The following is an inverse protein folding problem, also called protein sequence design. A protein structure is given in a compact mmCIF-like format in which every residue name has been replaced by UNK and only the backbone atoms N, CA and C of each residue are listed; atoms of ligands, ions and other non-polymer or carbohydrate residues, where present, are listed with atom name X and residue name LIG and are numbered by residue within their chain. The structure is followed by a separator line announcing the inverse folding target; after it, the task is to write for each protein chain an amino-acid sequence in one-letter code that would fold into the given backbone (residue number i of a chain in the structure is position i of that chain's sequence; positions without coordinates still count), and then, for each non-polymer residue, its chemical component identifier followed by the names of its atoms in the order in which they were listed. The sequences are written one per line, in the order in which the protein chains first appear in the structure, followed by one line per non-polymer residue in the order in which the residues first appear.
data_IF_947346226111
#
_entry.id   IF_947346226111
#
_cell.length_a   1.000
_cell.length_b   1.000
_cell.length_c   1.000
_cell.angle_alpha   90.00
_cell.angle_beta   90.00
_cell.angle_gamma   90.00
#
_symmetry.space_group_name_H-M   'P 1'
#
loop_
_entity.id
_entity.type
_entity.pdbx_description
1 polymer ?
#
# COMPACT_ATOMS: atom_id res chain seq x y z
N UNK A 1 9.18 -16.36 -9.75
CA UNK A 1 10.54 -15.66 -10.37
C UNK A 1 10.35 -14.30 -9.05
N UNK A 2 10.71 -14.63 -8.14
CA UNK A 2 10.53 -13.56 -7.07
C UNK A 2 11.73 -12.56 -7.49
N UNK A 3 13.10 -13.37 -7.54
CA UNK A 3 14.43 -12.69 -7.70
C UNK A 3 14.55 -11.83 -8.87
N UNK A 4 13.75 -11.72 -10.08
CA UNK A 4 13.93 -10.68 -11.26
C UNK A 4 13.16 -9.50 -10.89
N UNK A 5 12.67 -9.58 -10.17
CA UNK A 5 12.15 -7.85 -9.92
C UNK A 5 13.35 -6.92 -9.27
N UNK A 6 13.57 -7.55 -8.37
CA UNK A 6 14.59 -6.29 -7.83
C UNK A 6 16.20 -5.95 -8.74
N UNK A 7 16.42 -7.12 -9.41
CA UNK A 7 17.75 -6.89 -10.24
C UNK A 7 17.15 -6.04 -11.73
N UNK A 8 15.62 -5.78 -11.68
CA UNK A 8 14.88 -5.11 -13.14
C UNK A 8 14.86 -3.62 -12.53
N UNK A 9 14.46 -3.18 -11.17
CA UNK A 9 14.66 -2.10 -10.48
C UNK A 9 16.00 -1.80 -10.29
N UNK A 10 16.94 -2.34 -9.64
CA UNK A 10 18.10 -2.50 -10.20
C UNK A 10 18.96 -1.44 -10.93
N UNK A 11 18.06 -2.09 -12.46
CA UNK A 11 18.94 -1.72 -13.78
C UNK A 11 18.53 -0.56 -13.98
N UNK A 12 17.22 0.05 -13.46
CA UNK A 12 16.72 0.86 -13.82
C UNK A 12 16.64 2.60 -13.29
N UNK A 13 17.95 2.72 -12.24
CA UNK A 13 18.28 2.95 -11.05
C UNK A 13 17.43 3.54 -9.69
N UNK A 14 16.23 2.28 -9.44
CA UNK A 14 15.81 2.57 -8.12
C UNK A 14 16.54 2.39 -6.96
N UNK A 15 16.23 3.11 -6.32
CA UNK A 15 17.02 2.92 -4.42
C UNK A 15 16.23 1.85 -3.80
N UNK A 16 14.85 2.19 -3.73
CA UNK A 16 14.15 1.72 -2.44
C UNK A 16 12.85 1.35 -3.46
N UNK A 17 12.30 0.12 -3.17
CA UNK A 17 11.02 -0.84 -3.46
C UNK A 17 10.43 -1.09 -2.76
N UNK A 18 8.99 -1.02 -2.57
CA UNK A 18 7.73 -1.56 -1.55
C UNK A 18 7.07 -2.79 -2.38
N UNK A 19 6.74 -3.68 -1.81
CA UNK A 19 6.02 -4.51 -2.11
C UNK A 19 4.45 -4.47 -1.27
N UNK A 20 4.04 -4.58 -2.46
CA UNK A 20 2.49 -3.98 -2.51
C UNK A 20 1.42 -5.59 -1.82
N UNK A 21 0.90 -5.68 -0.94
CA UNK A 21 -0.20 -6.87 -0.45
C UNK A 21 -1.29 -5.82 -0.92
N UNK A 22 -1.79 -6.24 -1.53
CA UNK A 22 -3.71 -5.81 -1.85
C UNK A 22 -4.54 -6.66 -0.63
N UNK A 23 -5.72 -6.36 -0.03
CA UNK A 23 -6.66 -6.85 0.30
C UNK A 23 -7.92 -6.04 -0.42
N UNK A 24 -8.58 -6.94 -0.62
CA UNK A 24 -9.83 -6.63 -1.35
C UNK A 24 -10.91 -7.44 -0.61
N UNK A 25 -11.84 -6.95 0.34
CA UNK A 25 -12.60 -7.79 1.34
C UNK A 25 -14.19 -7.92 0.43
N UNK A 26 -14.08 -8.20 -0.69
CA UNK A 26 -15.47 -8.38 -1.62
C UNK A 26 -15.45 -9.90 -1.21
N UNK A 27 -14.98 -10.77 -0.47
CA UNK A 27 -15.42 -11.85 -0.30
C UNK A 27 -15.07 -12.64 1.11
N UNK A 28 -15.86 -12.89 1.96
CA UNK A 28 -15.99 -13.13 3.20
C UNK A 28 -14.87 -12.58 4.33
N UNK A 29 -14.37 -12.54 5.36
CA UNK A 29 -13.51 -12.28 6.44
C UNK A 29 -11.91 -12.25 5.72
N UNK A 30 -11.05 -11.52 4.96
CA UNK A 30 -10.13 -11.56 4.62
C UNK A 30 -9.02 -10.59 6.04
N UNK A 31 -8.76 -11.36 6.25
CA UNK A 31 -7.61 -11.20 7.70
C UNK A 31 -6.47 -10.72 7.27
N UNK A 32 -5.76 -9.62 7.56
CA UNK A 32 -4.53 -8.86 7.30
C UNK A 32 -3.57 -9.98 7.91
N UNK A 33 -3.07 -10.48 7.38
CA UNK A 33 -1.86 -11.25 7.01
C UNK A 33 -0.62 -10.62 7.59
N UNK A 34 0.09 -10.91 8.32
CA UNK A 34 1.37 -10.74 8.58
C UNK A 34 2.46 -10.50 7.22
N UNK A 35 3.34 -9.48 6.81
CA UNK A 35 3.68 -9.45 5.76
C UNK A 35 5.45 -10.22 5.87
N UNK A 36 5.38 -10.96 4.62
CA UNK A 36 6.62 -11.49 4.49
C UNK A 36 7.57 -10.95 4.32
N UNK A 37 8.83 -11.28 5.69
CA UNK A 37 9.86 -10.67 5.68
C UNK A 37 10.62 -9.94 4.38
N UNK A 38 11.17 -9.49 3.91
CA UNK A 38 11.87 -8.35 2.73
C UNK A 38 13.39 -9.55 2.58
N UNK A 39 13.67 -10.05 4.00
CA UNK A 39 14.77 -11.06 3.80
C UNK A 39 14.56 -12.31 3.56
N UNK A 40 13.64 -12.69 3.93
CA UNK A 40 12.83 -14.06 3.49
C UNK A 40 12.65 -14.51 2.24
N UNK A 41 12.32 -13.43 1.44
CA UNK A 41 11.80 -12.58 -0.39
C UNK A 41 13.04 -12.75 -0.79
N UNK A 42 14.56 -12.16 -0.10
CA UNK A 42 16.00 -11.60 -0.68
C UNK A 42 16.70 -12.04 -0.24
N UNK A 43 17.14 -13.40 -0.36
CA UNK A 43 18.60 -13.49 0.65
C UNK A 43 19.59 -12.34 0.38
N UNK A 44 20.26 -11.93 -0.12
CA UNK A 44 20.71 -11.54 -1.42
C UNK A 44 19.90 -10.16 -1.83
N UNK A 45 20.52 -9.11 -1.62
CA UNK A 45 20.09 -7.52 -2.77
C UNK A 45 21.30 -7.14 -3.54
N UNK A 46 20.95 -6.75 -4.26
CA UNK A 46 21.66 -5.94 -5.46
C UNK A 46 22.11 -4.68 -4.54
N UNK A 47 23.87 -4.44 -4.58
CA UNK A 47 23.80 -2.71 -4.26
C UNK A 47 23.99 -1.79 -5.28
N UNK A 48 23.59 -0.86 -5.14
CA UNK A 48 22.68 0.32 -6.20
C UNK A 48 24.05 0.97 -7.09
N UNK A 49 23.59 0.70 -8.53
CA UNK A 49 24.43 1.09 -9.36
C UNK A 49 24.71 2.85 -8.85
N UNK A 50 26.29 3.29 -8.87
CA UNK A 50 26.13 4.33 -8.57
C UNK A 50 26.49 4.58 -7.21
N UNK A 51 25.97 3.79 -6.21
CA UNK A 51 25.98 4.01 -4.64
C UNK A 51 26.02 3.09 -4.21
N UNK A 52 27.17 3.06 -2.57
CA UNK A 52 27.68 2.06 -2.30
C UNK A 52 26.57 1.49 -1.45
N UNK A 53 25.00 1.95 -1.40
CA UNK A 53 23.92 1.48 -0.99
C UNK A 53 23.29 -0.04 -1.38
N UNK A 54 22.77 -0.69 -0.65
CA UNK A 54 21.62 -1.77 -1.30
C UNK A 54 20.73 -1.41 -1.22
N UNK A 55 19.98 -1.75 -1.96
CA UNK A 55 18.05 -1.41 -2.40
C UNK A 55 17.46 -1.81 -1.35
N UNK A 56 16.82 -0.27 -0.61
CA UNK A 56 15.51 -0.76 0.19
C UNK A 56 14.48 -1.98 -0.26
N UNK A 57 14.45 -2.59 0.40
CA UNK A 57 12.57 -3.29 0.52
C UNK A 57 11.75 -2.96 1.18
N UNK A 58 10.66 -2.61 1.00
CA UNK A 58 9.93 -2.39 1.92
C UNK A 58 8.54 -2.68 2.28
N UNK A 59 7.49 -3.07 2.92
CA UNK A 59 6.04 -3.65 2.95
C UNK A 59 5.07 -2.45 2.94
N UNK A 60 4.31 -2.43 2.00
CA UNK A 60 3.09 -1.66 1.84
C UNK A 60 1.48 -2.62 1.63
N UNK A 61 1.56 -1.94 2.59
CA UNK A 61 -0.41 -2.65 2.43
C UNK A 61 -1.22 -1.94 1.65
N UNK A 62 -2.44 -2.37 0.79
CA UNK A 62 -3.13 -1.69 0.41
C UNK A 62 -5.20 -2.03 0.45
N UNK A 63 -5.57 -1.71 1.57
CA UNK A 63 -6.68 -1.75 1.37
C UNK A 63 -7.54 -0.95 0.14
N UNK A 64 -8.57 -2.30 0.16
CA UNK A 64 -9.82 -1.63 -0.97
C UNK A 64 -11.25 -1.45 -0.18
N UNK A 65 -11.19 -0.44 -0.26
CA UNK A 65 -12.06 0.01 0.91
C UNK A 65 -13.57 -0.02 -0.13
N UNK A 66 -14.95 -0.90 -0.09
CA UNK A 66 -16.01 -0.26 -0.59
C UNK A 66 -17.25 -0.44 0.09
N UNK A 67 -16.77 -0.75 1.48
CA UNK A 67 -17.64 -0.15 2.53
C UNK A 67 -17.17 0.34 3.87
N UNK A 68 -18.05 1.22 4.45
CA UNK A 68 -17.49 2.29 5.86
C UNK A 68 -16.90 1.20 7.21
N UNK A 69 -17.70 -0.53 6.87
CA UNK A 69 -17.42 -1.37 7.84
C UNK A 69 -15.79 -1.67 7.66
N UNK A 70 -15.42 -1.42 6.75
CA UNK A 70 -14.15 -2.22 6.64
C UNK A 70 -12.96 -0.89 7.09
N UNK A 71 -13.76 0.15 6.94
CA UNK A 71 -12.39 1.47 7.94
C UNK A 71 -12.56 0.88 9.24
N UNK A 72 -13.19 0.17 10.16
CA UNK A 72 -13.28 -0.27 11.07
C UNK A 72 -11.94 -0.73 11.29
N UNK A 73 -11.60 -1.88 10.32
CA UNK A 73 -10.48 -2.27 10.59
C UNK A 73 -9.04 -2.15 10.68
N UNK A 74 -9.25 -0.94 9.87
CA UNK A 74 -8.00 -0.10 10.38
C UNK A 74 -7.99 0.99 11.48
N UNK A 75 -9.20 1.30 12.15
CA UNK A 75 -8.99 1.95 13.15
C UNK A 75 -8.97 1.52 14.44
N UNK A 76 -9.27 0.07 14.38
CA UNK A 76 -8.92 -0.96 15.05
C UNK A 76 -7.88 -1.74 15.37
N UNK A 77 -6.86 -1.08 14.56
CA UNK A 77 -5.00 -0.92 14.72
C UNK A 77 -4.67 -2.82 14.54
N UNK A 78 -4.99 -3.74 13.91
CA UNK A 78 -4.87 -4.82 13.99
C UNK A 78 -3.46 -5.25 14.31
N UNK A 79 -2.94 -6.00 14.96
CA UNK A 79 -1.62 -5.97 15.03
C UNK A 79 -0.54 -6.16 13.98
N UNK A 80 -1.12 -6.64 13.12
CA UNK A 80 -0.02 -6.74 11.88
C UNK A 80 -0.14 -6.00 10.52
N UNK A 81 -1.38 -4.70 11.17
CA UNK A 81 -1.08 -3.77 9.93
C UNK A 81 -0.12 -2.58 10.64
N UNK A 82 0.27 -2.77 11.55
CA UNK A 82 1.53 -1.87 12.21
C UNK A 82 3.02 -2.72 11.69
N UNK A 83 2.91 -4.12 11.08
CA UNK A 83 3.93 -4.34 11.15
C UNK A 83 4.17 -4.20 9.27
N UNK A 84 2.99 -3.01 8.76
CA UNK A 84 3.71 -2.96 7.40
C UNK A 84 4.40 -1.57 7.53
N UNK A 85 5.27 -0.87 6.67
CA UNK A 85 5.98 0.07 6.62
C UNK A 85 5.26 1.54 5.95
N UNK A 86 4.34 0.97 4.82
CA UNK A 86 3.62 1.82 4.43
C UNK A 86 2.06 1.52 4.20
N UNK A 87 1.07 2.47 4.41
CA UNK A 87 -0.06 1.98 5.10
C UNK A 87 -0.86 3.01 3.85
N UNK A 88 -1.78 1.55 2.51
CA UNK A 88 -2.58 2.52 1.59
C UNK A 88 -3.67 2.20 1.75
N UNK A 89 -4.65 2.99 1.16
CA UNK A 89 -6.34 2.55 0.96
C UNK A 89 -6.60 3.06 -0.36
N UNK A 90 -7.70 2.35 -0.80
CA UNK A 90 -7.87 2.40 -1.94
C UNK A 90 -9.64 2.32 -2.39
N UNK A 91 -10.14 3.88 -1.61
CA UNK A 91 -11.49 4.17 -1.82
C UNK A 91 -12.44 4.04 -3.18
N UNK A 92 -13.75 3.26 -3.06
CA UNK A 92 -14.21 3.35 -4.17
C UNK A 92 -15.62 3.83 -4.35
N UNK A 93 -15.69 5.01 -3.36
CA UNK A 93 -16.87 6.17 -3.32
C UNK A 93 -16.35 7.30 -2.77
N UNK A 94 -17.13 7.99 -3.05
CA UNK A 94 -16.38 9.67 -2.58
C UNK A 94 -16.58 9.63 -0.68
N UNK A 95 -17.97 9.23 -0.01
CA UNK A 95 -17.92 8.85 0.85
C UNK A 95 -16.82 8.27 1.89
N UNK A 96 -15.69 7.21 1.16
CA UNK A 96 -15.03 6.61 1.76
C UNK A 96 -14.07 7.62 1.08
N UNK A 97 -14.03 8.00 0.20
CA UNK A 97 -12.68 8.78 0.14
C UNK A 97 -12.44 10.22 1.42
N UNK A 98 -13.73 11.22 1.44
CA UNK A 98 -13.95 11.88 2.51
C UNK A 98 -13.50 11.40 3.68
N UNK A 99 -13.98 10.37 4.23
CA UNK A 99 -13.95 9.49 5.49
C UNK A 99 -11.95 8.85 5.44
N UNK A 100 -11.45 8.41 4.26
CA UNK A 100 -9.71 8.32 4.14
C UNK A 100 -8.89 9.58 4.41
N UNK A 101 -9.69 10.89 3.93
CA UNK A 101 -8.88 12.02 4.22
C UNK A 101 -9.28 12.43 5.39
N UNK A 102 -10.12 12.27 6.45
CA UNK A 102 -10.62 13.06 7.10
C UNK A 102 -9.99 12.74 8.77
N UNK A 103 -10.78 10.75 8.45
CA UNK A 103 -10.72 10.11 10.03
C UNK A 103 -9.78 8.69 9.95
N UNK A 104 -9.38 8.30 8.82
CA UNK A 104 -8.37 7.15 8.41
C UNK A 104 -6.70 7.56 8.86
N UNK A 105 -5.86 6.96 9.62
CA UNK A 105 -4.26 7.82 10.18
C UNK A 105 -4.25 6.77 8.56
N UNK A 106 -3.70 7.01 7.54
CA UNK A 106 -3.25 6.45 6.43
C UNK A 106 -2.22 7.38 6.00
N UNK A 107 -1.12 6.32 5.22
CA UNK A 107 0.19 7.21 4.81
C UNK A 107 -0.50 7.70 3.27
N UNK A 108 -1.23 6.61 2.32
CA UNK A 108 -1.14 6.94 0.65
C UNK A 108 -2.61 6.69 0.67
N UNK A 109 -3.41 7.54 -0.15
CA UNK A 109 -5.00 7.39 -0.66
C UNK A 109 -4.55 6.88 -2.40
N UNK A 110 -4.89 5.74 -2.94
CA UNK A 110 -4.77 5.21 -4.16
C UNK A 110 -6.02 6.03 -4.92
N UNK A 111 -5.59 6.37 -6.40
CA UNK A 111 -7.09 6.34 -7.03
C UNK A 111 -6.49 5.87 -8.20
N UNK A 112 -7.50 4.72 -8.49
CA UNK A 112 -7.28 4.02 -9.70
C UNK A 112 -8.12 4.88 -10.96
N UNK A 113 -7.54 5.40 -12.11
CA UNK A 113 -7.67 6.39 -13.00
C UNK A 113 -8.04 5.52 -14.72
N UNK A 114 -8.17 4.17 -14.62
CA UNK A 114 -8.80 2.98 -15.59
C UNK A 114 -9.97 3.24 -16.02
N UNK A 115 -10.70 4.01 -15.19
CA UNK A 115 -12.36 4.33 -15.68
C UNK A 115 -12.43 5.04 -15.12
N UNK A 116 -13.61 6.01 -16.25
CA UNK A 116 -14.11 6.98 -15.54
C UNK A 116 -14.61 6.74 -13.75
N UNK A 117 -14.00 7.78 -13.40
CA UNK A 117 -14.07 7.63 -11.47
C UNK A 117 -15.26 7.74 -11.40
N UNK A 118 -16.01 7.31 -10.28
CA UNK A 118 -17.19 7.31 -9.97
C UNK A 118 -17.57 8.83 -9.04
N UNK A 119 -16.62 9.67 -8.32
CA UNK A 119 -16.74 10.75 -7.69
C UNK A 119 -15.52 11.82 -8.29
N UNK A 120 -15.56 13.03 -7.76
CA UNK A 120 -15.20 14.20 -8.13
C UNK A 120 -14.27 14.36 -6.83
N UNK A 121 -13.01 14.74 -6.95
CA UNK A 121 -12.26 15.77 -6.30
C UNK A 121 -12.63 16.91 -6.14
N UNK A 122 -12.90 16.98 -3.87
CA UNK A 122 -13.47 18.19 -3.72
C UNK A 122 -12.28 18.65 -3.12
N UNK A 123 -12.06 20.31 -3.15
CA UNK A 123 -10.92 20.54 -2.38
C UNK A 123 -10.98 20.29 -1.05
N UNK A 124 -11.99 20.59 -0.06
CA UNK A 124 -11.73 20.37 1.18
C UNK A 124 -11.13 19.07 1.90
N UNK A 125 -11.04 18.06 1.22
CA UNK A 125 -10.44 16.67 1.56
C UNK A 125 -9.34 16.46 1.12
N UNK A 126 -8.72 17.14 0.50
CA UNK A 126 -7.70 16.93 -0.93
C UNK A 126 -6.44 18.12 -0.36
N UNK A 127 -7.39 19.16 0.22
CA UNK A 127 -5.96 20.59 0.61
C UNK A 127 -6.55 20.86 2.33
N UNK A 128 -5.71 19.60 3.33
CA UNK A 128 -6.17 19.60 4.41
C UNK A 128 -5.49 20.62 5.24
#
# INVERSE_FOLDING_TARGET
DKIFLPCVYFSVGYSAVALNHVIDFKEKKQEIVKPVSPSELFPSLPIVQGTSKRIKVLTRLTLVVSDPSHCNLLRSTSANIRLYDVIAVFPKTEKLFHIACTTLDVDLICINVTEKLPFYFRRPPVNM
#
